data_IF_907100329793
#
_entry.id   IF_907100329793
#
_cell.length_a   1.000
_cell.length_b   1.000
_cell.length_c   1.000
_cell.angle_alpha   90.00
_cell.angle_beta   90.00
_cell.angle_gamma   90.00
#
_symmetry.space_group_name_H-M   'P 1'
#
loop_
_entity.id
_entity.type
_entity.pdbx_description
1 polymer ?
#
# COMPACT_ATOMS: atom_id res chain seq x y z
N UNK A 1 -20.71 -21.67 -7.55
CA UNK A 1 -19.73 -22.05 -7.70
C UNK A 1 -18.89 -20.24 -8.01
N UNK A 2 -18.04 -20.09 -6.95
CA UNK A 2 -17.52 -19.34 -6.50
C UNK A 2 -16.38 -19.21 -7.04
N UNK A 3 -15.95 -17.82 -7.99
CA UNK A 3 -15.01 -17.86 -8.94
C UNK A 3 -14.24 -16.93 -8.25
N UNK A 4 -13.53 -17.68 -7.70
CA UNK A 4 -12.56 -17.07 -6.47
C UNK A 4 -11.48 -16.49 -7.21
N UNK A 5 -11.14 -16.88 -8.84
CA UNK A 5 -10.22 -15.82 -9.31
C UNK A 5 -10.83 -14.47 -10.11
N UNK A 6 -12.53 -14.28 -10.06
CA UNK A 6 -13.00 -12.85 -9.90
C UNK A 6 -12.80 -11.84 -9.06
N UNK A 7 -11.41 -11.35 -9.48
CA UNK A 7 -10.61 -9.87 -8.99
C UNK A 7 -11.69 -9.35 -8.39
N UNK A 8 -13.01 -8.76 -9.25
CA UNK A 8 -14.36 -7.66 -8.78
C UNK A 8 -15.22 -8.31 -7.87
N UNK A 9 -15.12 -9.63 -7.73
CA UNK A 9 -15.97 -10.07 -6.71
C UNK A 9 -15.07 -10.18 -5.23
N UNK A 10 -14.18 -10.53 -5.60
CA UNK A 10 -12.94 -10.84 -4.16
C UNK A 10 -12.92 -8.64 -3.11
N UNK A 11 -12.57 -7.76 -4.24
CA UNK A 11 -13.08 -6.79 -4.26
C UNK A 11 -13.91 -6.24 -2.68
N UNK A 12 -14.72 -6.63 -3.44
CA UNK A 12 -16.27 -6.02 -2.92
C UNK A 12 -16.68 -6.85 -1.68
N UNK A 13 -15.56 -7.93 -0.87
CA UNK A 13 -16.07 -8.98 0.04
C UNK A 13 -15.36 -8.52 1.10
N UNK A 14 -15.51 -8.02 2.38
CA UNK A 14 -15.23 -7.27 3.33
C UNK A 14 -14.73 -8.93 4.60
N UNK A 15 -15.69 -9.41 4.37
CA UNK A 15 -15.00 -11.10 5.06
C UNK A 15 -14.24 -11.65 4.84
N UNK A 16 -13.81 -11.96 3.21
CA UNK A 16 -12.85 -12.90 2.45
C UNK A 16 -11.86 -12.03 2.53
N UNK A 17 -11.51 -10.76 2.75
CA UNK A 17 -10.40 -9.83 2.86
C UNK A 17 -9.74 -10.00 4.55
N UNK A 18 -10.95 -9.91 5.59
CA UNK A 18 -10.57 -10.12 6.67
C UNK A 18 -9.67 -11.38 6.82
N UNK A 19 -10.30 -12.17 6.26
CA UNK A 19 -9.81 -13.59 6.70
C UNK A 19 -8.54 -14.11 6.27
N UNK A 20 -8.37 -12.97 4.96
CA UNK A 20 -6.78 -13.20 4.52
C UNK A 20 -5.64 -12.19 4.77
N UNK A 21 -6.28 -11.05 5.94
CA UNK A 21 -5.33 -10.30 6.58
C UNK A 21 -5.08 -11.32 7.71
N UNK A 22 -5.69 -12.24 8.40
CA UNK A 22 -5.90 -13.17 9.59
C UNK A 22 -4.85 -14.43 8.89
N UNK A 23 -4.91 -14.86 8.03
CA UNK A 23 -4.32 -16.07 7.14
C UNK A 23 -2.84 -15.34 6.32
N UNK A 24 -2.68 -13.95 6.37
CA UNK A 24 -1.17 -13.49 5.46
C UNK A 24 -0.20 -13.62 6.76
N UNK A 25 -0.60 -14.12 8.04
CA UNK A 25 0.33 -13.76 9.37
C UNK A 25 1.48 -12.82 8.99
N UNK A 26 1.01 -11.87 8.97
CA UNK A 26 1.60 -10.51 9.07
C UNK A 26 2.53 -10.10 10.22
N UNK A 27 3.70 -9.33 10.05
CA UNK A 27 4.10 -9.62 11.47
C UNK A 27 3.85 -8.42 11.78
N UNK A 28 4.00 -7.79 13.27
CA UNK A 28 3.49 -6.43 14.19
C UNK A 28 4.37 -4.97 13.04
N UNK A 29 5.34 -5.19 12.45
CA UNK A 29 5.76 -4.02 11.75
C UNK A 29 4.99 -3.67 10.75
N UNK A 30 4.87 -5.18 9.77
CA UNK A 30 3.68 -4.93 8.67
C UNK A 30 2.38 -4.19 8.81
N UNK A 31 1.81 -4.83 10.38
CA UNK A 31 0.54 -4.71 10.46
C UNK A 31 0.26 -2.48 10.86
N UNK A 32 1.64 -2.49 11.59
CA UNK A 32 1.60 -1.45 11.78
C UNK A 32 1.71 0.07 10.79
N UNK A 33 2.67 -0.74 9.72
CA UNK A 33 2.82 -0.06 8.64
C UNK A 33 1.83 -0.27 7.76
N UNK A 34 1.07 -1.04 7.54
CA UNK A 34 -0.60 -0.93 7.00
C UNK A 34 -1.63 -0.30 7.32
N UNK A 35 -1.34 0.00 8.97
CA UNK A 35 -2.46 1.08 9.58
C UNK A 35 -1.99 1.68 9.32
N UNK A 36 -0.90 2.76 9.31
CA UNK A 36 -0.50 4.14 9.36
C UNK A 36 -0.74 4.45 7.87
N UNK A 37 -1.09 3.56 6.87
CA UNK A 37 -0.66 4.19 5.46
C UNK A 37 -2.35 4.02 5.41
N UNK A 38 -3.32 2.99 5.99
CA UNK A 38 -4.37 2.84 5.83
C UNK A 38 -5.39 4.12 6.37
N UNK A 39 -4.59 4.99 7.15
CA UNK A 39 -5.24 5.87 8.24
C UNK A 39 -5.50 7.28 7.62
N UNK A 40 -4.19 7.07 6.24
CA UNK A 40 -3.80 8.54 5.85
C UNK A 40 -5.18 8.67 4.62
N UNK A 41 -5.63 7.63 4.65
CA UNK A 41 -7.04 7.40 3.61
C UNK A 41 -6.52 7.64 1.62
N UNK A 42 -5.27 8.52 1.75
CA UNK A 42 -4.78 8.74 0.30
C UNK A 42 -2.88 8.84 0.56
N UNK A 43 -2.48 9.22 -0.03
CA UNK A 43 -0.95 9.93 -0.13
C UNK A 43 0.43 9.63 -1.25
N UNK A 44 1.54 9.97 -0.52
CA UNK A 44 2.37 9.53 -1.66
C UNK A 44 3.18 7.99 -0.26
N UNK A 45 4.43 7.73 -1.00
CA UNK A 45 4.97 6.60 -0.52
C UNK A 45 5.87 7.40 0.27
N UNK A 46 6.16 8.26 0.19
CA UNK A 46 6.94 8.87 1.36
C UNK A 46 6.19 9.55 2.58
N UNK A 47 4.99 10.12 2.44
CA UNK A 47 4.08 10.39 3.77
C UNK A 47 3.63 9.42 4.08
N UNK A 48 3.54 8.13 3.40
CA UNK A 48 3.08 6.69 4.01
C UNK A 48 4.58 6.28 4.91
N UNK A 49 5.53 6.47 4.53
CA UNK A 49 6.89 6.26 5.84
C UNK A 49 6.58 6.86 6.61
N UNK A 50 6.69 8.15 6.82
CA UNK A 50 6.44 9.21 7.48
C UNK A 50 5.60 8.78 8.48
N UNK A 51 4.43 8.75 8.58
CA UNK A 51 2.62 8.09 9.13
C UNK A 51 3.67 6.38 10.05
N UNK A 52 4.58 6.27 9.23
CA UNK A 52 4.48 4.80 10.19
C UNK A 52 5.72 5.02 11.10
N UNK A 53 6.07 6.16 11.59
CA UNK A 53 7.03 6.53 12.44
C UNK A 53 8.50 6.67 11.68
N UNK A 54 8.66 7.15 10.15
CA UNK A 54 10.01 6.86 9.80
C UNK A 54 10.76 8.52 9.92
N UNK A 55 12.05 8.86 10.10
CA UNK A 55 12.08 10.33 9.92
C UNK A 55 13.21 10.59 9.29
N UNK A 56 13.23 11.50 9.38
CA UNK A 56 15.19 11.88 8.48
C UNK A 56 16.48 11.91 9.15
N UNK A 57 16.39 11.06 10.41
CA UNK A 57 17.11 10.68 11.69
C UNK A 57 17.17 9.14 11.25
N UNK A 58 16.26 8.55 10.82
CA UNK A 58 16.29 6.70 10.62
C UNK A 58 16.98 7.05 9.19
N UNK A 59 17.36 7.24 8.49
CA UNK A 59 18.01 7.47 6.95
C UNK A 59 19.90 7.30 7.27
N UNK A 60 20.16 6.20 6.91
CA UNK A 60 21.63 5.76 6.60
C UNK A 60 22.20 6.85 6.02
N UNK A 61 23.69 7.57 6.52
CA UNK A 61 24.54 7.91 5.88
C UNK A 61 25.00 7.83 4.22
N UNK A 62 24.73 8.84 3.92
CA UNK A 62 25.01 8.64 2.44
C UNK A 62 23.73 8.09 1.56
N UNK A 63 22.53 7.94 1.71
CA UNK A 63 21.22 7.75 1.71
C UNK A 63 21.10 9.09 0.88
N UNK A 64 19.93 8.80 0.16
CA UNK A 64 18.77 10.06 -0.22
C UNK A 64 17.67 10.28 0.54
N UNK A 65 17.27 10.90 1.75
CA UNK A 65 16.22 10.58 2.23
C UNK A 65 14.71 10.64 1.81
N UNK A 66 14.25 11.22 0.85
CA UNK A 66 13.21 10.87 0.00
C UNK A 66 12.89 9.79 -0.50
N UNK A 67 13.41 9.26 -1.45
CA UNK A 67 13.98 8.33 -1.82
C UNK A 67 14.04 6.98 -1.03
N UNK A 68 14.83 6.99 -0.01
CA UNK A 68 15.17 5.88 0.99
C UNK A 68 13.71 5.72 1.74
N UNK A 69 13.34 6.97 2.37
CA UNK A 69 12.02 6.21 2.83
C UNK A 69 10.78 6.19 2.36
N UNK A 70 10.77 6.47 1.03
CA UNK A 70 9.91 6.14 -0.20
C UNK A 70 10.38 4.38 -0.12
N UNK A 71 10.98 3.88 -0.31
CA UNK A 71 11.63 2.49 -1.22
C UNK A 71 11.11 1.92 0.37
N UNK A 72 11.52 2.28 1.55
CA UNK A 72 11.20 1.74 3.12
C UNK A 72 9.93 1.06 3.11
N UNK A 73 8.59 2.36 2.73
CA UNK A 73 7.22 2.32 2.24
C UNK A 73 6.95 1.36 1.36
N UNK A 74 7.44 1.33 0.02
CA UNK A 74 7.26 0.27 -1.31
C UNK A 74 7.84 -0.84 -0.74
N UNK A 75 8.93 -1.68 -0.02
CA UNK A 75 9.45 -2.81 0.64
C UNK A 75 8.17 -3.11 1.29
N UNK A 76 7.55 -2.84 2.74
CA UNK A 76 7.18 -3.53 4.03
C UNK A 76 5.40 -3.16 3.39
N UNK A 77 4.77 -2.52 2.79
CA UNK A 77 3.82 -2.18 2.13
C UNK A 77 3.09 -3.16 1.39
N UNK A 78 4.37 -3.44 0.59
CA UNK A 78 4.36 -4.00 -0.77
C UNK A 78 4.29 -5.68 -0.45
N UNK A 79 4.91 -6.01 0.72
CA UNK A 79 5.61 -7.38 0.89
C UNK A 79 4.08 -7.48 1.63
N UNK A 80 3.27 -6.75 2.58
CA UNK A 80 2.33 -7.22 3.04
C UNK A 80 1.21 -7.30 2.08
N UNK A 81 0.64 -6.66 0.96
CA UNK A 81 -0.14 -7.06 0.02
C UNK A 81 0.20 -8.24 -0.83
N UNK A 82 1.31 -8.09 -1.02
CA UNK A 82 1.64 -9.82 -1.25
C UNK A 82 1.67 -11.29 -0.68
N UNK A 83 1.87 -10.64 0.41
CA UNK A 83 1.39 -11.76 1.62
C UNK A 83 -0.10 -12.18 1.34
N UNK A 84 -0.79 -10.85 1.50
CA UNK A 84 -2.58 -10.94 1.52
C UNK A 84 -3.09 -11.34 0.05
N UNK A 85 -2.44 -11.12 -1.05
CA UNK A 85 -2.83 -11.71 -2.28
C UNK A 85 -2.43 -13.11 -2.50
N UNK A 86 -1.46 -13.64 -1.63
CA UNK A 86 -0.94 -15.27 -1.80
C UNK A 86 -2.40 -15.82 -0.68
N UNK A 87 -2.81 -15.14 0.04
CA UNK A 87 -3.98 -16.18 1.75
C UNK A 87 -4.95 -15.95 0.21
N UNK A 88 -5.39 -15.26 -0.67
CA UNK A 88 -6.39 -15.06 -1.28
C UNK A 88 -6.50 -15.49 -2.78
N UNK A 89 -4.90 -16.44 -3.17
CA UNK A 89 -4.90 -17.67 -3.72
C UNK A 89 -4.93 -16.82 -4.82
N UNK A 90 -4.39 -16.10 -5.75
CA UNK A 90 -4.10 -15.07 -6.47
C UNK A 90 -2.86 -15.20 -7.22
N UNK A 91 -3.08 -16.08 -8.40
CA UNK A 91 -1.65 -15.72 -9.49
C UNK A 91 -0.92 -14.45 -9.96
N UNK A 92 0.38 -14.77 -10.34
CA UNK A 92 0.67 -13.53 -11.25
C UNK A 92 -0.08 -13.61 -12.83
N UNK A 93 0.14 -12.09 -13.30
CA UNK A 93 0.33 -11.02 -12.89
C UNK A 93 -0.58 -10.30 -12.52
N UNK A 94 -1.68 -11.28 -11.54
CA UNK A 94 -2.85 -10.34 -10.69
C UNK A 94 -2.17 -9.80 -9.08
N UNK A 95 -0.41 -10.19 -8.21
CA UNK A 95 0.06 -9.40 -7.85
C UNK A 95 0.59 -8.85 -7.66
N UNK A 96 1.47 -8.26 -9.30
CA UNK A 96 1.38 -7.17 -9.69
C UNK A 96 0.68 -6.19 -9.95
N UNK A 97 -0.74 -5.97 -9.64
CA UNK A 97 -1.24 -5.48 -9.41
C UNK A 97 -1.67 -5.26 -7.97
N UNK A 98 -0.72 -4.63 -7.76
CA UNK A 98 -0.73 -4.36 -5.78
C UNK A 98 -1.86 -3.71 -5.37
N UNK A 99 -2.19 -2.77 -6.22
CA UNK A 99 -3.63 -1.63 -5.96
C UNK A 99 -4.56 -2.29 -5.86
N UNK A 100 -5.04 -3.57 -6.23
CA UNK A 100 -6.67 -3.82 -6.64
C UNK A 100 -6.72 -4.53 -5.22
N UNK A 101 -6.04 -4.93 -3.92
CA UNK A 101 -6.37 -5.39 -2.44
C UNK A 101 -6.10 -4.33 -1.90
N UNK A 102 -5.89 -3.05 -1.59
CA UNK A 102 -5.96 -1.84 -0.72
C UNK A 102 -5.95 -0.73 -1.25
N UNK A 103 -4.99 -0.04 -2.31
CA UNK A 103 -4.51 0.75 -2.53
C UNK A 103 -4.63 1.38 -3.94
N UNK A 104 -5.54 2.28 -4.60
CA UNK A 104 -5.19 2.62 -6.02
C UNK A 104 -4.25 3.93 -6.59
N UNK A 105 -3.11 3.39 -6.75
CA UNK A 105 -2.19 4.30 -7.44
C UNK A 105 -2.58 4.99 -8.43
N UNK A 106 -2.65 6.30 -8.33
CA UNK A 106 -2.71 7.41 -9.54
C UNK A 106 -1.47 8.01 -10.36
N UNK A 107 -1.67 8.53 -11.40
CA UNK A 107 -0.26 9.09 -11.90
C UNK A 107 -1.13 10.69 -11.59
N UNK A 108 0.10 11.49 -11.43
CA UNK A 108 0.08 13.12 -10.34
C UNK A 108 -0.42 14.02 -11.62
N UNK A 109 -1.47 13.92 -12.59
CA UNK A 109 -1.55 14.60 -13.73
C UNK A 109 -3.33 14.88 -13.40
N UNK A 110 -4.23 14.13 -12.57
CA UNK A 110 -5.50 14.43 -12.10
C UNK A 110 -5.92 15.37 -11.23
N UNK A 111 -5.19 14.89 -10.07
CA UNK A 111 -5.68 15.40 -8.84
C UNK A 111 -5.07 16.68 -8.45
N UNK A 112 -4.59 17.24 -9.02
CA UNK A 112 -3.77 18.93 -8.84
C UNK A 112 -2.80 18.13 -7.30
N UNK A 113 -2.72 17.36 -6.90
CA UNK A 113 -1.79 17.34 -5.54
C UNK A 113 -0.20 16.92 -5.67
N UNK A 114 -0.18 18.80 -5.88
CA UNK A 114 1.33 18.76 -5.63
C UNK A 114 1.96 18.94 -4.23
N UNK A 115 2.60 17.27 -4.21
CA UNK A 115 3.86 17.31 -3.55
C UNK A 115 5.32 17.78 -4.34
N UNK A 116 5.55 19.13 -4.19
CA UNK A 116 6.58 19.56 -4.79
C UNK A 116 8.02 20.39 -3.97
N UNK A 117 9.00 20.41 -4.06
CA UNK A 117 9.52 19.88 -5.53
C UNK A 117 10.34 18.19 -5.23
N UNK A 118 9.80 17.01 -5.83
CA UNK A 118 10.19 16.35 -6.12
C UNK A 118 10.01 16.60 -7.77
N UNK A 119 10.29 17.94 -8.46
CA UNK A 119 10.08 18.31 -9.57
C UNK A 119 10.99 17.66 -10.91
N UNK A 120 12.06 16.77 -11.14
CA UNK A 120 12.25 15.89 -11.72
C UNK A 120 12.30 14.44 -12.42
N UNK A 121 10.60 14.57 -11.57
CA UNK A 121 10.80 12.53 -11.67
C UNK A 121 9.37 12.34 -12.02
N UNK A 122 9.33 11.98 -13.39
CA UNK A 122 8.09 11.27 -14.16
C UNK A 122 7.39 10.19 -13.67
N UNK A 123 7.73 10.13 -12.39
CA UNK A 123 6.77 8.91 -11.66
C UNK A 123 6.50 9.28 -10.48
N UNK A 124 5.88 10.43 -9.75
CA UNK A 124 4.93 10.57 -8.77
C UNK A 124 3.90 9.48 -8.65
N UNK A 125 4.02 8.80 -8.16
CA UNK A 125 2.78 7.92 -7.99
C UNK A 125 1.58 8.17 -6.58
N UNK A 126 0.37 8.48 -6.64
CA UNK A 126 -0.42 9.03 -5.72
C UNK A 126 -0.90 7.83 -5.44
N UNK A 127 -1.27 7.29 -4.38
CA UNK A 127 -1.95 6.26 -3.76
C UNK A 127 -3.47 6.72 -2.82
N UNK A 128 -4.53 6.05 -3.10
CA UNK A 128 -6.02 6.03 -1.91
C UNK A 128 -6.25 4.62 -1.86
N UNK A 129 -6.62 4.34 -0.15
CA UNK A 129 -7.20 3.38 0.33
C UNK A 129 -8.61 3.29 0.14
N UNK A 130 -9.14 2.15 -0.94
CA UNK A 130 -10.85 2.29 -0.99
C UNK A 130 -11.41 2.46 0.09
N UNK A 131 -12.43 2.89 0.39
CA UNK A 131 -13.51 3.27 1.42
C UNK A 131 -13.76 1.92 1.95
N UNK A 132 -14.45 0.71 1.62
CA UNK A 132 -14.28 -0.06 1.83
C UNK A 132 -13.67 -1.07 2.91
N UNK A 133 -12.88 -1.00 2.45
CA UNK A 133 -11.37 -1.57 2.77
C UNK A 133 -10.70 -0.81 4.58
N UNK A 134 -11.05 0.63 4.11
CA UNK A 134 -10.63 1.50 5.65
C UNK A 134 -11.18 0.72 7.11
N UNK A 135 -11.82 0.41 7.09
CA UNK A 135 -12.74 -0.13 8.11
C UNK A 135 -11.98 -1.58 9.30
N UNK A 136 -11.01 -2.41 8.09
CA UNK A 136 -10.75 -3.33 8.07
C UNK A 136 -9.18 -3.10 8.36
N UNK A 137 -8.49 -2.11 7.82
CA UNK A 137 -7.48 -1.87 8.22
C UNK A 137 -6.92 -0.67 9.27
N UNK A 138 -7.56 -0.36 9.71
CA UNK A 138 -7.72 0.87 10.94
C UNK A 138 -7.61 0.65 12.36
#
# INVERSE_FOLDING_TARGET
MDDSSNLSAVLCDAQRLAQALIAANLSEKELHWLRATARLQYGTALRGAQAAGLGLGDVPPGEAPGPWLASQWSSTVGGSCHKIADALGWEKPSKGMWIDLLLTFERKRHYELCDRPLMDQDTCFTWSVRPQWSPLLV
#
